data_IF_020235352387
#
_entry.id   IF_020235352387
#
_cell.length_a   1.000
_cell.length_b   1.000
_cell.length_c   1.000
_cell.angle_alpha   90.00
_cell.angle_beta   90.00
_cell.angle_gamma   90.00
#
_symmetry.space_group_name_H-M   'P 1'
#
loop_
_entity.id
_entity.type
_entity.pdbx_description
1 polymer ?
#
# COMPACT_ATOMS: atom_id res chain seq x y z
N UNK A 1 -22.25 -1.21 21.94
CA UNK A 1 -21.11 -0.48 21.51
C UNK A 1 -20.44 0.18 21.97
N UNK A 2 -19.61 1.11 21.81
CA UNK A 2 -19.25 1.29 20.23
C UNK A 2 -17.27 1.68 20.83
N UNK A 3 -16.52 1.05 21.95
CA UNK A 3 -15.34 0.57 21.97
C UNK A 3 -15.69 -1.21 21.42
N UNK A 4 -15.22 -1.80 22.09
CA UNK A 4 -15.57 -3.59 22.43
C UNK A 4 -16.30 -3.55 23.14
N UNK A 5 -17.49 -2.45 23.51
CA UNK A 5 -18.67 -1.88 24.20
C UNK A 5 -20.02 -2.16 23.79
N UNK A 6 -19.70 -3.17 22.51
CA UNK A 6 -20.87 -4.39 22.08
C UNK A 6 -22.02 -4.31 22.74
N UNK A 7 -22.88 -4.07 21.83
CA UNK A 7 -24.54 -3.65 21.65
C UNK A 7 -25.17 -2.37 22.30
N UNK A 8 -24.91 -1.29 21.36
CA UNK A 8 -25.81 0.14 21.94
C UNK A 8 -25.78 0.75 20.35
N UNK A 9 -27.01 1.53 19.91
CA UNK A 9 -27.70 2.72 19.22
C UNK A 9 -27.26 4.16 19.87
N UNK A 10 -26.82 5.36 19.28
CA UNK A 10 -26.46 6.67 19.73
C UNK A 10 -28.01 7.06 19.19
N UNK A 11 -27.94 8.26 19.91
CA UNK A 11 -28.77 9.50 19.95
C UNK A 11 -27.85 10.60 18.88
N UNK A 12 -28.90 11.66 18.25
CA UNK A 12 -28.22 12.68 17.62
C UNK A 12 -27.29 13.97 18.21
N UNK A 13 -26.48 13.67 19.36
CA UNK A 13 -26.12 14.42 20.07
C UNK A 13 -24.60 13.89 21.19
N UNK A 14 -24.86 12.15 20.92
CA UNK A 14 -23.19 11.47 20.71
C UNK A 14 -22.57 11.28 22.29
N UNK A 15 -22.78 10.73 23.19
CA UNK A 15 -22.66 10.59 24.54
C UNK A 15 -22.22 9.56 25.00
N UNK A 16 -21.08 8.80 26.12
CA UNK A 16 -20.67 7.79 26.29
C UNK A 16 -21.17 6.67 27.41
N UNK A 17 -20.84 5.46 26.94
CA UNK A 17 -21.28 4.14 26.65
C UNK A 17 -21.41 3.07 28.44
N UNK A 18 -21.90 2.04 28.18
CA UNK A 18 -21.77 1.13 29.35
C UNK A 18 -22.17 -0.35 28.36
N UNK A 19 -21.63 -1.75 28.85
CA UNK A 19 -21.83 -3.22 28.37
C UNK A 19 -21.94 -4.11 29.74
N UNK A 20 -22.80 -4.97 29.49
CA UNK A 20 -23.04 -6.56 30.52
C UNK A 20 -22.43 -7.77 28.95
N UNK A 21 -21.22 -8.54 30.06
CA UNK A 21 -20.81 -9.69 29.87
C UNK A 21 -21.90 -11.25 30.12
N UNK A 22 -23.19 -10.90 30.59
CA UNK A 22 -23.67 -11.57 31.45
C UNK A 22 -25.22 -11.55 31.41
N UNK A 23 -25.49 -13.03 30.39
CA UNK A 23 -27.16 -12.76 30.11
C UNK A 23 -27.74 -13.64 31.17
N UNK A 24 -28.76 -12.26 31.56
CA UNK A 24 -29.59 -12.38 32.48
C UNK A 24 -31.01 -13.07 32.07
N UNK A 25 -31.19 -14.12 33.08
CA UNK A 25 -32.89 -14.69 33.14
C UNK A 25 -33.69 -13.70 33.68
N UNK A 26 -34.97 -13.23 33.30
CA UNK A 26 -35.73 -12.12 34.16
C UNK A 26 -37.18 -13.54 34.58
N UNK A 27 -37.08 -13.56 36.18
CA UNK A 27 -38.27 -14.35 36.77
C UNK A 27 -39.30 -13.34 37.29
N UNK A 28 -40.30 -13.91 37.61
CA UNK A 28 -41.56 -13.45 38.06
C UNK A 28 -41.39 -12.97 39.76
N UNK A 29 -41.95 -12.01 40.01
CA UNK A 29 -41.57 -10.64 41.14
C UNK A 29 -42.74 -11.71 42.73
N UNK A 30 -42.54 -13.11 42.79
CA UNK A 30 -42.67 -13.11 43.86
C UNK A 30 -41.65 -13.88 45.48
N UNK A 31 -40.48 -13.92 45.02
CA UNK A 31 -39.60 -14.47 45.99
C UNK A 31 -37.75 -13.94 45.45
N UNK A 32 -37.48 -13.04 46.36
CA UNK A 32 -36.10 -12.45 46.40
C UNK A 32 -34.99 -12.38 45.24
N UNK A 33 -34.79 -11.39 44.70
CA UNK A 33 -33.75 -11.04 43.99
C UNK A 33 -32.96 -12.10 43.55
N UNK A 34 -32.56 -13.03 42.49
CA UNK A 34 -31.54 -13.65 41.93
C UNK A 34 -31.69 -13.48 40.31
N UNK A 35 -31.22 -12.49 39.88
CA UNK A 35 -30.68 -12.74 38.09
C UNK A 35 -29.84 -13.96 38.11
N UNK A 36 -30.33 -14.61 37.29
CA UNK A 36 -29.52 -16.56 37.02
C UNK A 36 -28.79 -15.85 36.28
N UNK A 37 -27.59 -15.76 35.84
CA UNK A 37 -26.27 -15.90 35.30
C UNK A 37 -26.51 -17.03 34.02
N UNK A 38 -26.38 -16.78 33.10
CA UNK A 38 -26.68 -18.17 31.82
C UNK A 38 -25.30 -18.28 31.88
N UNK A 39 -24.58 -17.90 32.20
CA UNK A 39 -22.80 -18.51 32.06
C UNK A 39 -22.69 -19.31 33.38
N UNK A 40 -23.68 -19.45 34.56
CA UNK A 40 -23.50 -20.51 35.36
C UNK A 40 -22.84 -21.98 35.08
N UNK A 41 -22.02 -23.12 34.81
CA UNK A 41 -22.36 -24.08 34.51
C UNK A 41 -22.96 -25.28 35.09
N UNK A 42 -23.27 -24.63 36.46
CA UNK A 42 -23.96 -25.33 37.46
C UNK A 42 -25.92 -25.62 37.22
N UNK A 43 -25.65 -24.41 36.13
CA UNK A 43 -27.32 -24.13 35.51
C UNK A 43 -27.71 -24.88 34.66
N UNK A 44 -28.45 -26.51 34.20
CA UNK A 44 -28.94 -26.77 32.38
C UNK A 44 -28.71 -26.19 31.64
N UNK A 45 -28.29 -26.08 30.52
CA UNK A 45 -28.57 -25.19 29.56
C UNK A 45 -28.81 -26.11 27.94
N UNK A 46 -29.89 -26.24 27.30
CA UNK A 46 -30.67 -24.70 27.19
C UNK A 46 -31.69 -24.38 28.28
N UNK A 47 -31.79 -23.16 28.88
CA UNK A 47 -33.18 -22.85 29.27
C UNK A 47 -34.38 -22.27 28.41
N UNK A 48 -35.36 -22.54 28.66
CA UNK A 48 -36.83 -22.75 28.21
C UNK A 48 -37.07 -20.88 27.39
N UNK A 49 -36.51 -20.22 27.77
CA UNK A 49 -37.06 -18.98 28.15
C UNK A 49 -35.74 -18.34 26.86
N UNK A 50 -35.86 -17.08 26.27
CA UNK A 50 -35.06 -16.41 25.39
C UNK A 50 -35.41 -14.91 25.75
N UNK A 51 -34.75 -13.97 25.63
CA UNK A 51 -35.03 -13.01 25.56
C UNK A 51 -36.76 -12.17 25.04
N UNK A 52 -37.59 -11.24 26.16
CA UNK A 52 -38.90 -10.85 25.44
C UNK A 52 -38.88 -10.66 24.13
N UNK A 53 -40.27 -10.49 23.64
CA UNK A 53 -40.50 -10.02 22.20
C UNK A 53 -40.80 -9.01 21.85
N UNK A 54 -41.23 -8.22 22.82
CA UNK A 54 -41.79 -6.70 23.39
C UNK A 54 -41.22 -5.68 23.76
N UNK A 55 -40.87 -4.62 23.42
CA UNK A 55 -40.87 -3.14 24.35
C UNK A 55 -41.32 -3.14 25.51
N UNK A 56 -40.97 -2.58 26.70
CA UNK A 56 -41.70 -2.02 27.63
C UNK A 56 -42.78 -1.16 27.28
N UNK A 57 -43.41 -1.42 26.52
CA UNK A 57 -44.51 -0.20 26.36
C UNK A 57 -45.51 0.50 27.22
N UNK A 58 -45.19 -0.09 28.64
CA UNK A 58 -46.03 0.06 29.21
C UNK A 58 -45.44 1.51 30.41
N UNK A 59 -44.68 1.74 30.10
CA UNK A 59 -43.49 2.93 30.94
C UNK A 59 -43.50 4.47 29.91
N UNK A 60 -43.64 3.69 28.42
CA UNK A 60 -43.32 4.65 27.54
C UNK A 60 -44.44 4.67 25.97
N UNK A 61 -45.05 5.14 25.70
CA UNK A 61 -46.02 4.80 24.66
C UNK A 61 -45.51 5.68 23.14
N UNK A 62 -44.26 5.98 23.72
CA UNK A 62 -43.88 7.13 22.09
C UNK A 62 -42.72 5.98 21.54
N UNK A 63 -42.43 5.09 21.96
CA UNK A 63 -41.71 3.96 21.48
C UNK A 63 -41.86 3.19 20.61
N UNK A 64 -41.32 3.19 18.84
CA UNK A 64 -42.01 2.32 18.01
C UNK A 64 -41.76 1.05 18.47
N UNK A 65 -42.82 0.29 17.75
CA UNK A 65 -42.95 -1.11 17.60
C UNK A 65 -41.27 -1.84 17.15
N UNK A 66 -40.99 -3.08 18.17
CA UNK A 66 -39.81 -3.33 17.76
C UNK A 66 -40.03 -4.04 16.16
N UNK A 67 -39.29 -4.10 15.06
CA UNK A 67 -39.15 -4.73 14.07
C UNK A 67 -38.48 -5.93 14.08
N UNK A 68 -38.91 -6.99 14.40
CA UNK A 68 -37.94 -8.38 13.86
C UNK A 68 -38.04 -8.53 12.44
N UNK A 69 -36.67 -8.74 12.27
CA UNK A 69 -35.98 -8.54 11.13
C UNK A 69 -35.34 -9.81 11.01
N UNK A 70 -34.55 -10.46 12.09
CA UNK A 70 -33.69 -11.66 12.33
C UNK A 70 -33.93 -12.55 12.99
N UNK A 71 -34.38 -13.69 12.72
CA UNK A 71 -34.41 -15.17 13.73
C UNK A 71 -33.09 -15.41 13.41
N UNK A 72 -32.15 -15.76 14.58
CA UNK A 72 -30.83 -16.66 14.86
C UNK A 72 -31.72 -17.84 15.14
N UNK A 73 -31.12 -18.86 14.71
CA UNK A 73 -31.18 -20.48 15.12
C UNK A 73 -29.80 -21.04 15.03
N UNK A 74 -29.68 -21.50 16.34
CA UNK A 74 -27.98 -21.84 16.00
C UNK A 74 -27.15 -21.58 16.21
N UNK A 75 -26.62 -20.11 16.14
CA UNK A 75 -25.35 -19.69 15.61
C UNK A 75 -24.91 -18.33 16.37
N UNK A 76 -23.34 -17.60 16.49
CA UNK A 76 -23.09 -16.86 17.29
C UNK A 76 -22.96 -15.62 15.98
N UNK A 77 -22.63 -14.57 16.51
CA UNK A 77 -22.25 -13.27 16.24
C UNK A 77 -20.35 -13.21 15.88
N UNK A 78 -19.98 -13.39 15.21
CA UNK A 78 -18.53 -12.87 15.12
C UNK A 78 -18.49 -11.46 14.60
N UNK A 79 -17.45 -10.70 14.99
CA UNK A 79 -17.24 -9.12 14.84
C UNK A 79 -15.96 -9.47 13.95
N UNK A 80 -15.62 -10.23 12.78
CA UNK A 80 -14.95 -10.04 11.77
C UNK A 80 -14.14 -8.35 11.78
N UNK A 81 -12.94 -8.17 12.06
CA UNK A 81 -12.24 -7.55 11.49
C UNK A 81 -12.03 -7.24 9.80
N UNK A 82 -11.87 -6.29 9.41
CA UNK A 82 -11.63 -7.25 7.79
C UNK A 82 -10.28 -7.57 7.69
N UNK A 83 -9.10 -7.59 8.18
CA UNK A 83 -8.45 -8.45 8.45
C UNK A 83 -8.51 -9.69 9.06
N UNK A 84 -9.76 -9.85 9.62
CA UNK A 84 -9.80 -11.43 9.92
C UNK A 84 -11.28 -12.17 8.97
N UNK A 85 -11.45 -11.12 8.14
CA UNK A 85 -12.35 -11.93 6.85
C UNK A 85 -10.95 -12.74 5.75
N UNK A 86 -10.84 -14.00 6.17
CA UNK A 86 -10.43 -15.06 5.86
C UNK A 86 -11.25 -14.97 4.03
N UNK A 87 -11.20 -14.25 3.40
CA UNK A 87 -11.91 -14.57 2.03
C UNK A 87 -10.80 -14.25 1.03
N UNK A 88 -9.54 -14.32 1.43
CA UNK A 88 -8.17 -14.64 0.66
C UNK A 88 -8.32 -15.11 -0.98
N UNK A 89 -8.22 -14.46 -1.60
CA UNK A 89 -8.20 -15.50 -3.35
C UNK A 89 -9.33 -14.98 -3.61
N UNK A 90 -10.63 -14.74 -2.93
CA UNK A 90 -12.13 -14.51 -2.94
C UNK A 90 -12.46 -13.54 -3.21
N UNK A 91 -11.41 -12.49 -4.61
CA UNK A 91 -11.79 -11.42 -5.03
C UNK A 91 -13.39 -11.05 -5.53
N UNK A 92 -14.31 -11.89 -5.85
CA UNK A 92 -15.45 -11.32 -6.25
C UNK A 92 -16.71 -12.16 -5.26
N UNK A 93 -15.80 -12.33 -4.25
CA UNK A 93 -16.89 -12.56 -2.99
C UNK A 93 -18.26 -13.50 -2.91
N UNK A 94 -18.00 -14.68 -3.94
CA UNK A 94 -19.09 -15.55 -4.36
C UNK A 94 -18.65 -16.87 -3.18
N UNK A 95 -17.59 -17.00 -2.33
CA UNK A 95 -17.23 -18.08 -1.51
C UNK A 95 -16.64 -19.33 -2.19
N UNK A 96 -16.08 -18.99 -3.79
CA UNK A 96 -15.25 -19.66 -4.31
C UNK A 96 -13.82 -18.93 -4.97
N UNK A 97 -12.70 -19.46 -3.46
CA UNK A 97 -11.67 -18.33 -3.68
C UNK A 97 -10.91 -19.46 -4.69
N UNK A 98 -9.72 -18.34 -5.58
CA UNK A 98 -8.58 -18.96 -6.50
C UNK A 98 -9.60 -19.28 -7.68
N UNK A 99 -10.23 -18.77 -7.76
CA UNK A 99 -10.76 -19.26 -9.30
C UNK A 99 -10.61 -18.05 -10.62
N UNK A 100 -10.26 -18.80 -11.80
CA UNK A 100 -10.30 -17.67 -12.77
C UNK A 100 -10.90 -16.52 -12.77
N UNK A 101 -12.09 -16.30 -12.71
CA UNK A 101 -13.08 -15.32 -12.14
C UNK A 101 -11.99 -14.09 -11.37
N UNK A 102 -12.03 -14.48 -9.87
CA UNK A 102 -10.93 -13.97 -9.32
C UNK A 102 -10.06 -13.03 -10.08
N UNK A 103 -9.20 -13.87 -10.57
CA UNK A 103 -7.96 -13.73 -11.60
C UNK A 103 -8.39 -12.53 -12.31
N UNK A 104 -9.11 -12.73 -12.75
CA UNK A 104 -9.85 -11.70 -14.43
C UNK A 104 -10.57 -10.65 -13.28
N UNK A 105 -11.54 -10.70 -12.61
CA UNK A 105 -11.54 -9.24 -11.35
C UNK A 105 -10.00 -8.74 -11.42
N UNK A 106 -9.18 -8.92 -10.53
CA UNK A 106 -7.98 -9.06 -10.23
C UNK A 106 -7.51 -7.84 -10.92
N UNK A 107 -7.38 -8.27 -12.01
CA UNK A 107 -6.78 -8.00 -13.50
C UNK A 107 -6.62 -6.84 -13.85
N UNK A 108 -8.17 -7.07 -14.07
CA UNK A 108 -9.29 -5.62 -14.19
C UNK A 108 -9.12 -4.20 -13.11
N UNK A 109 -8.31 -4.76 -12.12
CA UNK A 109 -8.04 -3.61 -11.08
C UNK A 109 -7.10 -2.88 -11.53
N UNK A 110 -6.23 -3.56 -11.83
CA UNK A 110 -4.60 -2.77 -12.32
C UNK A 110 -4.79 -2.14 -13.85
N UNK A 111 -6.04 -2.13 -14.38
CA UNK A 111 -6.02 -1.18 -15.21
C UNK A 111 -7.29 -0.45 -15.51
N UNK A 112 -8.57 -0.85 -14.68
CA UNK A 112 -9.47 0.24 -14.57
C UNK A 112 -9.59 0.72 -13.06
N UNK A 113 -8.57 0.39 -12.38
CA UNK A 113 -8.43 1.05 -10.44
C UNK A 113 -9.22 0.20 -9.87
N UNK A 114 -9.88 0.56 -8.53
CA UNK A 114 -10.75 0.19 -7.44
C UNK A 114 -12.24 0.18 -7.91
N UNK A 115 -12.34 0.74 -9.07
CA UNK A 115 -13.96 0.95 -9.66
C UNK A 115 -14.18 -0.37 -9.88
N UNK A 116 -13.87 -1.08 -10.38
CA UNK A 116 -14.51 -2.73 -10.95
C UNK A 116 -14.77 -3.11 -9.31
N UNK A 117 -14.62 -2.94 -8.05
CA UNK A 117 -14.85 -3.70 -7.26
C UNK A 117 -16.55 -3.03 -6.69
N UNK A 118 -17.63 -3.81 -6.51
CA UNK A 118 -18.35 -3.78 -6.94
C UNK A 118 -19.86 -4.25 -5.73
N UNK A 119 -18.98 -5.15 -4.94
CA UNK A 119 -19.67 -6.14 -4.00
C UNK A 119 -19.85 -5.47 -2.86
N UNK A 120 -18.43 -5.61 -2.21
CA UNK A 120 -17.86 -4.92 -0.95
C UNK A 120 -16.64 -4.68 -1.15
N UNK A 121 -16.24 -3.19 -1.43
CA UNK A 121 -14.68 -2.39 -1.51
C UNK A 121 -13.80 -2.92 -0.67
N UNK A 122 -14.04 -2.81 0.51
CA UNK A 122 -12.83 -3.15 1.57
C UNK A 122 -12.80 -4.33 1.83
N UNK A 123 -13.83 -5.44 1.57
CA UNK A 123 -13.69 -6.62 1.98
C UNK A 123 -12.86 -6.97 0.38
N UNK A 124 -13.16 -6.51 -0.65
CA UNK A 124 -12.46 -7.05 -2.20
C UNK A 124 -10.85 -6.85 -2.31
N UNK A 125 -10.73 -5.82 -0.82
CA UNK A 125 -9.27 -5.28 -0.73
C UNK A 125 -8.52 -6.28 -0.05
N UNK A 126 -9.48 -6.44 1.38
CA UNK A 126 -8.73 -7.37 1.72
C UNK A 126 -8.94 -8.72 1.05
N UNK A 127 -9.78 -8.99 0.54
CA UNK A 127 -9.50 -10.67 -0.30
C UNK A 127 -8.59 -10.37 -1.39
N UNK A 128 -7.67 -9.86 -2.13
CA UNK A 128 -6.85 -9.13 -2.74
C UNK A 128 -5.58 -9.51 -1.84
N UNK A 129 -5.15 -9.54 -0.39
CA UNK A 129 -3.80 -10.39 -0.07
C UNK A 129 -3.86 -11.57 -0.02
N UNK A 130 -3.48 -12.17 -1.19
CA UNK A 130 -3.75 -13.61 -1.72
C UNK A 130 -2.79 -14.49 -1.35
N UNK A 131 -1.26 -13.78 -1.16
CA UNK A 131 -0.25 -14.55 -0.53
C UNK A 131 0.11 -14.51 0.97
N UNK A 132 -1.04 -13.22 1.80
CA UNK A 132 -0.80 -13.05 2.85
C UNK A 132 0.52 -12.51 3.32
N UNK A 133 1.12 -11.56 2.55
CA UNK A 133 2.26 -10.63 2.86
C UNK A 133 1.67 -9.32 3.91
N UNK A 134 -0.11 -9.12 3.73
CA UNK A 134 -0.34 -7.77 4.40
C UNK A 134 -0.33 -6.36 3.62
N UNK A 135 0.06 -7.06 2.14
CA UNK A 135 0.38 -5.96 1.01
C UNK A 135 -1.06 -6.10 0.84
N UNK A 136 -2.05 -5.66 0.79
CA UNK A 136 -3.29 -5.89 -0.75
C UNK A 136 -3.12 -5.38 -1.85
N UNK A 137 -3.61 -5.38 -2.73
CA UNK A 137 -3.63 -4.85 -3.58
C UNK A 137 -2.20 -4.76 -4.78
N UNK A 138 -1.52 -5.93 -4.33
CA UNK A 138 -0.29 -6.00 -5.25
C UNK A 138 -0.43 -6.85 -6.62
N UNK A 139 1.05 -6.70 -7.60
CA UNK A 139 1.39 -7.40 -8.08
C UNK A 139 1.05 -8.85 -8.06
N UNK A 140 2.68 -9.05 -6.77
CA UNK A 140 2.43 -9.98 -6.41
C UNK A 140 1.27 -10.98 -5.64
N UNK A 141 0.27 -10.46 -5.48
CA UNK A 141 -0.74 -10.99 -4.71
C UNK A 141 -1.35 -11.74 -6.36
N UNK A 142 -1.39 -10.62 -7.68
CA UNK A 142 -1.95 -11.45 -8.48
C UNK A 142 -0.90 -12.59 -9.53
N UNK A 143 0.12 -12.34 -9.18
CA UNK A 143 0.76 -13.37 -9.89
C UNK A 143 0.60 -14.91 -9.16
N UNK A 144 0.86 -14.25 -7.74
CA UNK A 144 0.04 -15.55 -6.38
C UNK A 144 -0.98 -16.56 -7.15
N UNK A 145 -2.18 -15.49 -7.01
CA UNK A 145 -3.16 -15.76 -7.22
C UNK A 145 -3.33 -17.02 -8.68
N UNK A 146 -2.96 -16.62 -9.91
CA UNK A 146 -2.44 -17.15 -10.56
C UNK A 146 -1.98 -18.29 -10.77
N UNK A 147 -0.87 -18.68 -9.86
CA UNK A 147 0.27 -19.37 -9.88
C UNK A 147 -1.01 -20.94 -8.72
N UNK A 148 -1.77 -20.20 -8.01
CA UNK A 148 -2.63 -21.18 -7.33
C UNK A 148 -3.80 -21.80 -8.39
N UNK A 149 -4.31 -20.74 -8.76
CA UNK A 149 -5.33 -21.35 -9.97
C UNK A 149 -4.61 -22.03 -11.47
N UNK A 150 -3.35 -22.02 -11.69
CA UNK A 150 -2.55 -23.06 -12.88
C UNK A 150 -2.06 -24.46 -11.67
N UNK A 151 -2.10 -24.53 -10.22
CA UNK A 151 -2.01 -25.71 -10.04
C UNK A 151 -0.70 -25.96 -9.41
N UNK A 152 0.32 -24.60 -9.97
CA UNK A 152 1.81 -24.76 -9.30
C UNK A 152 2.02 -24.39 -7.70
N UNK A 153 0.97 -23.55 -7.15
CA UNK A 153 0.90 -22.98 -6.14
C UNK A 153 0.32 -23.60 -5.07
N UNK A 154 0.14 -23.73 -3.90
CA UNK A 154 -0.46 -24.02 -2.57
C UNK A 154 -1.38 -22.90 -2.17
N UNK A 155 -2.99 -23.03 -2.16
CA UNK A 155 -4.20 -21.70 -1.39
C UNK A 155 -3.38 -21.69 -0.18
N UNK A 156 -1.87 -21.81 0.62
CA UNK A 156 -1.73 -21.39 1.70
C UNK A 156 -0.37 -20.76 2.12
N UNK A 157 -0.80 -20.12 2.91
CA UNK A 157 0.19 -18.78 2.67
C UNK A 157 1.65 -18.77 2.88
N UNK A 158 2.18 -17.50 1.97
CA UNK A 158 3.95 -17.36 2.02
C UNK A 158 3.68 -16.18 3.77
N UNK A 159 4.73 -17.00 4.50
CA UNK A 159 4.82 -15.91 5.77
C UNK A 159 5.73 -15.14 5.34
N UNK A 160 5.52 -14.12 6.60
CA UNK A 160 6.37 -13.01 6.24
C UNK A 160 7.53 -12.48 5.03
N UNK A 161 7.05 -12.03 3.99
CA UNK A 161 8.45 -11.31 3.50
C UNK A 161 9.11 -10.62 4.10
N UNK A 162 10.68 -11.30 4.47
CA UNK A 162 11.94 -10.42 5.08
C UNK A 162 12.06 -9.69 3.80
N UNK A 163 12.96 -8.55 4.13
CA UNK A 163 13.85 -8.07 2.96
C UNK A 163 14.42 -8.32 2.12
N UNK A 164 15.30 -9.87 2.57
CA UNK A 164 15.59 -10.82 1.53
C UNK A 164 14.72 -11.26 0.90
N UNK A 165 13.45 -11.76 0.93
CA UNK A 165 13.21 -12.31 -0.18
C UNK A 165 12.53 -11.52 -1.59
N UNK A 166 12.54 -9.21 -1.47
CA UNK A 166 13.09 -8.72 -2.40
C UNK A 166 13.87 -9.14 -3.33
N UNK A 167 13.20 -9.47 -4.49
CA UNK A 167 14.28 -8.88 -5.68
C UNK A 167 14.92 -7.94 -6.15
N UNK A 168 15.70 -7.22 -5.94
CA UNK A 168 16.31 -5.96 -6.32
C UNK A 168 16.13 -6.00 -7.60
N UNK A 169 15.37 -5.09 -8.50
CA UNK A 169 15.04 -4.75 -9.78
C UNK A 169 16.24 -3.08 -9.69
N UNK A 170 17.31 -2.93 -10.32
CA UNK A 170 17.57 -0.79 -10.83
C UNK A 170 16.70 -0.93 -12.31
N UNK A 171 15.75 0.24 -12.06
CA UNK A 171 14.88 1.08 -13.58
C UNK A 171 15.82 2.20 -13.62
N UNK A 172 15.96 1.97 -14.87
CA UNK A 172 16.33 3.54 -14.85
C UNK A 172 14.77 4.47 -15.77
N UNK A 173 14.39 5.12 -15.20
CA UNK A 173 14.30 6.75 -15.79
C UNK A 173 14.57 7.68 -16.63
N UNK A 174 15.03 7.30 -17.93
CA UNK A 174 15.43 8.41 -18.86
C UNK A 174 14.16 9.56 -18.71
N UNK A 175 14.92 10.60 -18.98
CA UNK A 175 14.14 11.79 -19.67
C UNK A 175 13.47 11.86 -20.68
N UNK A 176 13.47 10.52 -21.39
CA UNK A 176 12.75 9.99 -22.59
C UNK A 176 11.94 9.26 -22.48
N UNK A 177 11.46 8.82 -21.04
CA UNK A 177 10.31 8.37 -20.49
C UNK A 177 10.35 6.19 -20.96
N UNK A 178 11.73 5.95 -20.84
CA UNK A 178 12.08 4.41 -21.02
C UNK A 178 11.64 3.61 -19.53
N UNK A 179 11.67 2.64 -19.47
CA UNK A 179 11.63 1.73 -18.46
C UNK A 179 12.56 0.74 -18.99
N UNK A 180 13.72 0.65 -17.96
CA UNK A 180 14.63 -0.60 -18.67
C UNK A 180 15.25 -1.34 -17.37
N UNK A 181 15.05 -2.49 -17.36
CA UNK A 181 15.92 -3.75 -16.00
C UNK A 181 17.00 -3.77 -16.00
N UNK A 182 17.70 -3.54 -15.22
CA UNK A 182 19.36 -4.11 -15.91
C UNK A 182 19.88 -5.48 -15.49
N UNK A 183 19.50 -5.58 -14.09
CA UNK A 183 19.49 -7.03 -13.65
C UNK A 183 18.68 -7.68 -14.80
N UNK A 184 18.98 -9.07 -14.68
CA UNK A 184 18.64 -10.50 -15.71
C UNK A 184 17.61 -11.16 -14.53
N UNK A 185 16.63 -10.65 -14.32
CA UNK A 185 15.76 -11.20 -13.37
C UNK A 185 14.85 -11.85 -13.65
N UNK A 186 13.98 -12.78 -13.23
CA UNK A 186 12.67 -13.29 -13.55
C UNK A 186 11.38 -11.99 -13.01
N UNK A 187 10.63 -11.71 -14.26
CA UNK A 187 10.25 -10.73 -14.30
C UNK A 187 8.54 -11.28 -14.93
N UNK A 188 7.43 -11.31 -13.85
CA UNK A 188 6.04 -11.96 -14.45
C UNK A 188 5.30 -11.07 -14.72
N UNK A 189 5.12 -9.92 -13.92
CA UNK A 189 4.08 -8.70 -13.92
C UNK A 189 4.80 -7.45 -13.24
N UNK A 190 4.73 -6.35 -14.11
CA UNK A 190 4.58 -5.36 -13.82
C UNK A 190 3.27 -3.81 -13.57
N UNK A 191 3.13 -2.94 -12.43
CA UNK A 191 1.92 -2.38 -12.98
C UNK A 191 3.04 -1.23 -12.83
N UNK A 192 2.13 -0.19 -13.92
CA UNK A 192 3.29 1.07 -13.65
C UNK A 192 1.77 2.22 -13.83
N UNK A 193 1.70 3.07 -13.16
CA UNK A 193 0.91 4.24 -12.91
C UNK A 193 1.78 5.47 -14.00
N UNK A 194 1.09 6.34 -14.67
CA UNK A 194 1.73 7.37 -15.23
C UNK A 194 1.20 8.53 -15.17
N UNK A 195 1.27 9.79 -14.78
CA UNK A 195 1.00 11.04 -14.78
C UNK A 195 0.29 11.37 -16.28
N UNK A 196 -0.97 12.07 -16.21
CA UNK A 196 -1.77 12.01 -17.03
C UNK A 196 -2.14 11.04 -18.35
N UNK A 197 -2.38 11.28 -20.00
CA UNK A 197 -3.05 10.55 -21.04
C UNK A 197 -1.38 10.10 -21.89
N UNK A 198 -1.44 9.11 -21.36
CA UNK A 198 -0.27 8.20 -22.49
C UNK A 198 -0.45 7.38 -22.88
N UNK A 199 -0.21 6.97 -24.22
CA UNK A 199 0.15 5.65 -24.98
C UNK A 199 1.55 4.87 -24.85
N UNK A 200 1.41 3.85 -23.97
CA UNK A 200 2.66 3.10 -23.39
C UNK A 200 2.93 2.48 -25.13
N UNK A 201 4.60 2.15 -25.05
CA UNK A 201 4.91 1.34 -26.19
C UNK A 201 5.65 0.05 -25.67
N UNK A 202 5.22 -0.96 -25.69
CA UNK A 202 6.01 -2.23 -25.15
C UNK A 202 7.04 -2.71 -26.16
N UNK A 203 8.38 -2.44 -25.45
CA UNK A 203 9.42 -2.91 -26.06
C UNK A 203 9.94 -4.53 -25.69
N UNK A 204 9.67 -5.28 -24.40
CA UNK A 204 9.92 -6.42 -24.17
C UNK A 204 9.11 -7.54 -25.27
N UNK A 205 10.07 -8.34 -26.27
CA UNK A 205 9.05 -9.13 -26.94
C UNK A 205 8.29 -10.04 -26.53
N UNK A 206 8.67 -10.53 -25.12
CA UNK A 206 8.05 -11.51 -24.30
C UNK A 206 7.19 -11.34 -23.55
N UNK A 207 6.90 -10.21 -23.52
CA UNK A 207 5.62 -9.56 -22.99
C UNK A 207 4.49 -9.49 -23.11
N UNK A 208 3.03 -9.19 -22.61
CA UNK A 208 2.05 -8.55 -23.16
C UNK A 208 1.74 -7.15 -22.50
N UNK A 209 1.08 -6.25 -22.92
CA UNK A 209 0.13 -4.92 -22.37
C UNK A 209 -0.85 -5.15 -22.62
N UNK A 210 -1.58 -4.29 -21.16
CA UNK A 210 -2.50 -3.54 -21.11
C UNK A 210 -2.62 -1.99 -20.60
N UNK A 211 -3.51 -1.08 -20.80
CA UNK A 211 -3.67 -0.25 -20.24
C UNK A 211 -4.79 0.82 -20.37
N UNK A 212 -5.17 1.62 -19.61
CA UNK A 212 -6.23 2.65 -19.58
C UNK A 212 -6.07 4.03 -19.18
N UNK A 213 -6.59 4.87 -19.67
CA UNK A 213 -6.56 6.24 -19.13
C UNK A 213 -7.96 6.34 -17.92
N UNK A 214 -7.81 6.78 -16.82
CA UNK A 214 -8.41 6.94 -16.12
C UNK A 214 -9.36 8.37 -15.93
N UNK A 215 -9.12 9.42 -16.72
CA UNK A 215 -9.11 10.72 -16.65
C UNK A 215 -7.99 11.15 -15.78
N UNK A 216 -7.12 10.78 -14.87
CA UNK A 216 -5.91 11.49 -14.26
C UNK A 216 -4.82 10.52 -14.22
N UNK A 217 -4.65 9.58 -14.80
CA UNK A 217 -3.42 8.69 -14.61
C UNK A 217 -3.95 7.59 -15.54
N UNK A 218 -2.64 6.77 -16.41
CA UNK A 218 -2.70 5.87 -17.22
C UNK A 218 -2.34 4.93 -16.11
N UNK A 219 -3.08 4.21 -16.21
CA UNK A 219 -2.31 2.66 -15.66
C UNK A 219 -2.78 1.78 -17.07
N UNK A 220 -1.08 0.78 -16.56
CA UNK A 220 -0.32 0.08 -16.98
C UNK A 220 -0.31 -1.19 -16.71
N UNK A 221 -0.57 -2.19 -17.08
CA UNK A 221 -0.45 -3.75 -16.75
C UNK A 221 0.56 -4.33 -18.17
N UNK A 222 2.11 -4.79 -17.44
CA UNK A 222 3.20 -5.88 -18.24
C UNK A 222 2.98 -6.29 -17.83
N UNK A 223 2.68 -8.18 -18.32
CA UNK A 223 2.83 -9.50 -17.79
C UNK A 223 3.45 -10.32 -18.91
N UNK A 224 3.78 -11.20 -18.02
CA UNK A 224 4.63 -12.40 -18.86
C UNK A 224 4.21 -13.78 -18.04
N UNK A 225 3.98 -14.67 -19.20
CA UNK A 225 3.21 -16.10 -18.99
C UNK A 225 4.54 -17.23 -19.05
N UNK A 226 5.26 -16.83 -19.35
CA UNK A 226 6.72 -17.58 -19.65
C UNK A 226 7.66 -17.39 -18.45
N UNK A 227 8.01 -18.62 -18.24
CA UNK A 227 9.03 -18.29 -17.82
C UNK A 227 10.67 -18.16 -17.42
N UNK A 228 10.88 -16.92 -18.28
CA UNK A 228 11.78 -16.29 -18.48
C UNK A 228 12.58 -15.05 -17.96
N UNK A 229 14.08 -15.37 -17.69
CA UNK A 229 14.69 -13.88 -17.30
C UNK A 229 14.53 -12.58 -18.51
N UNK A 230 14.24 -11.57 -17.86
CA UNK A 230 14.63 -10.21 -18.42
C UNK A 230 15.58 -9.31 -17.94
N UNK A 231 15.80 -8.69 -18.87
CA UNK A 231 16.64 -7.26 -18.82
C UNK A 231 16.81 -6.62 -20.14
N UNK A 232 16.99 -5.49 -19.71
CA UNK A 232 16.68 -4.57 -21.25
C UNK A 232 15.52 -3.21 -21.05
N UNK A 233 15.23 -2.95 -22.13
CA UNK A 233 13.96 -1.93 -22.60
C UNK A 233 12.97 -2.84 -22.05
N UNK A 234 11.83 -2.57 -21.18
CA UNK A 234 10.94 -3.17 -20.98
C UNK A 234 9.29 -1.91 -21.79
N UNK A 235 9.17 -1.02 -21.48
CA UNK A 235 8.18 -0.05 -21.81
C UNK A 235 8.80 1.06 -21.98
N UNK A 236 8.31 2.04 -23.09
CA UNK A 236 8.34 3.83 -23.01
C UNK A 236 7.27 4.03 -22.67
N UNK A 237 7.32 5.02 -22.23
CA UNK A 237 5.50 5.83 -21.23
C UNK A 237 5.89 7.19 -21.84
N UNK A 238 6.90 7.88 -22.34
CA UNK A 238 7.07 9.26 -22.90
C UNK A 238 7.41 9.68 -21.44
N UNK A 239 7.49 11.10 -21.39
CA UNK A 239 8.01 12.12 -20.48
C UNK A 239 7.44 12.31 -19.22
N UNK A 240 6.25 11.64 -19.40
CA UNK A 240 5.04 11.87 -18.25
C UNK A 240 5.83 11.12 -16.78
N UNK A 241 5.21 12.18 -15.67
CA UNK A 241 6.26 11.28 -14.50
C UNK A 241 5.53 9.75 -14.14
N UNK A 242 6.12 9.10 -13.70
CA UNK A 242 6.07 7.96 -13.06
C UNK A 242 5.22 7.83 -11.66
N UNK A 243 3.58 7.74 -11.67
CA UNK A 243 3.41 7.81 -10.21
C UNK A 243 3.64 6.75 -9.38
N UNK A 244 3.59 5.49 -9.96
CA UNK A 244 4.13 4.36 -9.00
C UNK A 244 4.56 2.99 -9.88
N UNK A 245 5.43 2.06 -9.38
CA UNK A 245 6.11 0.88 -10.23
C UNK A 245 5.71 -0.31 -9.39
N UNK A 246 5.04 -1.30 -9.21
CA UNK A 246 5.00 -2.46 -8.80
C UNK A 246 5.38 -3.25 -9.34
N UNK A 247 5.76 -4.63 -9.11
CA UNK A 247 6.26 -5.47 -10.01
C UNK A 247 6.54 -6.91 -8.77
N UNK A 248 6.40 -7.98 -9.78
CA UNK A 248 6.43 -9.47 -9.20
C UNK A 248 7.28 -10.49 -10.12
N UNK A 249 8.01 -10.90 -9.38
CA UNK A 249 8.48 -12.30 -9.97
C UNK A 249 7.51 -13.85 -10.40
N UNK A 250 8.00 -14.56 -10.94
CA UNK A 250 7.45 -15.70 -11.02
C UNK A 250 7.17 -16.27 -10.01
N UNK A 251 7.22 -16.04 -8.58
CA UNK A 251 7.04 -16.82 -7.73
C UNK A 251 5.78 -15.67 -7.11
N UNK A 252 5.17 -14.95 -7.38
CA UNK A 252 4.83 -13.80 -6.83
C UNK A 252 5.51 -13.08 -5.69
N UNK A 253 6.53 -13.04 -5.89
CA UNK A 253 7.56 -12.46 -4.95
C UNK A 253 7.37 -11.05 -5.04
N UNK A 254 7.59 -9.66 -4.43
CA UNK A 254 7.22 -8.40 -5.03
C UNK A 254 9.06 -7.88 -5.58
N UNK A 255 8.92 -7.61 -6.64
CA UNK A 255 10.18 -6.70 -6.76
C UNK A 255 10.42 -5.58 -6.48
N UNK A 256 11.32 -5.18 -5.68
CA UNK A 256 11.88 -3.49 -5.28
C UNK A 256 12.50 -3.19 -6.43
N UNK A 257 11.93 -2.00 -7.44
CA UNK A 257 12.59 -1.46 -8.27
C UNK A 257 13.09 -0.59 -7.99
N UNK A 258 14.26 -0.47 -7.82
CA UNK A 258 15.23 1.21 -7.36
C UNK A 258 15.47 2.14 -8.46
N UNK A 259 14.88 3.26 -8.64
CA UNK A 259 14.80 4.24 -9.44
C UNK A 259 16.37 4.78 -9.69
N UNK A 260 17.19 4.74 -10.35
CA UNK A 260 17.78 5.11 -11.15
C UNK A 260 18.30 6.15 -12.26
N UNK A 261 18.88 7.24 -11.90
CA UNK A 261 18.76 8.49 -13.12
C UNK A 261 19.83 8.34 -14.09
N UNK A 262 19.36 8.80 -15.10
CA UNK A 262 20.52 8.93 -16.24
C UNK A 262 21.23 9.07 -16.67
N UNK A 263 21.12 10.59 -16.13
CA UNK A 263 22.01 11.28 -15.91
C UNK A 263 22.84 11.80 -14.54
N UNK A 264 24.07 12.62 -14.45
CA UNK A 264 24.91 13.23 -13.39
C UNK A 264 23.78 14.97 -13.33
N UNK A 265 23.40 15.13 -12.09
CA UNK A 265 22.58 15.92 -11.95
C UNK A 265 22.97 16.64 -10.20
N UNK A 266 22.72 18.17 -10.24
CA UNK A 266 23.00 18.91 -8.72
C UNK A 266 21.51 19.54 -8.79
N UNK A 267 20.16 19.62 -8.05
CA UNK A 267 19.86 19.98 -7.89
C UNK A 267 19.88 21.46 -7.38
N UNK A 268 18.85 22.68 -7.48
CA UNK A 268 18.84 23.64 -6.54
C UNK A 268 18.63 23.67 -4.96
N UNK A 269 19.26 24.26 -4.11
CA UNK A 269 19.27 23.92 -2.62
C UNK A 269 18.13 24.11 -2.02
N UNK A 270 17.26 23.27 -1.48
CA UNK A 270 15.95 24.06 -0.90
C UNK A 270 16.35 24.20 0.56
N UNK A 271 15.67 24.85 1.50
CA UNK A 271 15.19 26.15 0.78
C UNK A 271 16.38 27.26 0.20
N UNK A 272 16.06 27.93 -0.82
CA UNK A 272 16.75 28.97 -0.87
C UNK A 272 16.02 30.47 -1.45
N UNK A 273 16.45 31.24 -0.44
CA UNK A 273 17.23 31.37 0.50
C UNK A 273 16.74 30.55 1.71
N UNK A 274 18.20 30.37 2.50
CA UNK A 274 17.84 29.37 3.76
C UNK A 274 18.48 30.21 5.42
N UNK A 275 18.31 29.29 6.38
CA UNK A 275 18.22 29.80 7.75
C UNK A 275 18.48 29.01 8.57
N UNK A 276 19.47 28.79 9.65
CA UNK A 276 20.87 28.19 8.94
C UNK A 276 20.99 26.67 7.75
N UNK A 277 19.96 25.82 7.74
CA UNK A 277 19.95 24.76 7.22
C UNK A 277 19.56 24.75 5.45
N UNK A 278 19.80 24.03 4.85
CA UNK A 278 19.45 23.74 3.35
C UNK A 278 19.72 22.25 2.63
N UNK A 279 19.08 21.63 2.07
CA UNK A 279 19.12 20.26 1.34
C UNK A 279 20.01 20.57 0.08
N UNK A 280 21.32 19.57 -0.62
CA UNK A 280 21.44 19.58 -1.70
C UNK A 280 21.45 18.21 -2.39
N UNK A 281 19.94 18.52 -2.97
CA UNK A 281 19.84 17.00 -4.24
C UNK A 281 20.73 16.84 -5.24
N UNK A 282 21.64 15.53 -5.37
CA UNK A 282 22.01 15.52 -6.70
C UNK A 282 21.96 13.67 -7.07
N UNK A 283 21.78 13.86 -8.50
CA UNK A 283 21.76 12.33 -9.03
C UNK A 283 23.07 11.78 -9.64
N UNK A 284 23.19 10.49 -9.47
CA UNK A 284 24.51 9.80 -10.03
C UNK A 284 23.84 8.48 -10.86
N UNK A 285 23.95 8.67 -12.55
CA UNK A 285 23.14 7.39 -13.02
C UNK A 285 24.60 5.86 -12.59
N UNK A 286 25.48 6.03 -11.95
CA UNK A 286 26.25 4.68 -12.00
C UNK A 286 26.96 4.97 -10.67
N UNK A 287 27.60 4.54 -9.77
CA UNK A 287 28.57 4.15 -9.17
C UNK A 287 29.47 5.07 -8.85
N UNK A 288 29.83 5.90 -8.81
CA UNK A 288 30.94 7.37 -8.71
C UNK A 288 31.78 7.67 -7.36
N UNK A 289 32.59 8.18 -7.72
CA UNK A 289 33.74 8.85 -6.04
C UNK A 289 32.91 10.61 -6.03
N UNK A 290 32.12 11.25 -5.45
CA UNK A 290 31.51 12.06 -5.31
C UNK A 290 32.20 13.08 -4.34
N UNK A 291 32.54 14.44 -4.70
CA UNK A 291 32.82 15.35 -3.94
C UNK A 291 32.07 16.32 -4.29
N UNK A 292 30.92 16.92 -3.21
CA UNK A 292 30.70 18.22 -3.20
C UNK A 292 31.54 19.46 -2.10
N UNK A 293 31.77 20.77 -2.42
CA UNK A 293 32.50 21.51 -2.00
C UNK A 293 31.74 22.50 -1.67
N UNK A 294 31.78 23.11 -0.98
CA UNK A 294 31.42 24.43 -0.41
C UNK A 294 31.97 26.08 -0.43
N UNK A 295 32.13 27.02 -1.17
CA UNK A 295 32.89 27.99 -1.56
C UNK A 295 31.93 29.22 -1.09
N UNK A 296 32.56 30.24 -0.55
CA UNK A 296 32.21 31.61 0.16
C UNK A 296 32.87 32.57 -1.41
N UNK A 297 31.85 33.75 -1.67
CA UNK A 297 32.56 34.65 -2.67
C UNK A 297 33.46 34.81 -3.25
N UNK A 298 34.82 34.75 -2.04
CA UNK A 298 36.30 34.63 -2.88
C UNK A 298 36.69 33.55 -2.75
N UNK A 299 35.88 32.16 -3.16
CA UNK A 299 36.45 31.09 -3.77
C UNK A 299 37.18 30.46 -2.65
N UNK A 300 37.10 30.95 -1.37
CA UNK A 300 37.79 29.99 -0.09
C UNK A 300 36.89 28.70 0.21
N UNK A 301 37.10 27.81 0.18
CA UNK A 301 36.31 26.83 0.69
C UNK A 301 35.88 26.91 2.13
N UNK A 302 34.80 26.75 2.66
CA UNK A 302 34.12 26.47 3.45
C UNK A 302 34.16 25.24 4.02
N UNK A 303 33.38 23.64 3.35
CA UNK A 303 33.17 22.74 4.21
C UNK A 303 33.31 22.22 2.43
N UNK A 304 33.43 20.86 2.93
CA UNK A 304 33.37 19.69 1.78
C UNK A 304 33.29 18.66 2.33
N UNK A 305 32.27 17.32 1.50
CA UNK A 305 31.95 16.13 2.01
C UNK A 305 32.40 15.30 0.45
N UNK A 306 33.03 13.91 0.52
CA UNK A 306 33.51 12.98 -0.21
C UNK A 306 33.32 11.84 0.13
N UNK A 307 32.69 11.28 -0.89
CA UNK A 307 32.62 9.53 -0.44
C UNK A 307 32.43 8.69 -1.54
N UNK A 308 32.42 7.37 -1.80
CA UNK A 308 31.92 6.89 -3.22
C UNK A 308 30.25 6.34 -2.96
N UNK A 309 29.14 6.78 -3.73
CA UNK A 309 28.17 6.83 -3.58
C UNK A 309 27.41 5.65 -4.56
N UNK A 310 26.68 4.96 -4.57
CA UNK A 310 25.77 3.90 -5.30
C UNK A 310 24.74 4.79 -6.12
N UNK A 311 24.61 4.67 -7.66
CA UNK A 311 23.78 5.03 -8.56
C UNK A 311 22.48 5.31 -7.85
N UNK A 312 21.95 6.32 -7.91
CA UNK A 312 20.99 6.73 -7.15
C UNK A 312 20.56 8.50 -6.98
N UNK A 313 19.52 8.41 -6.51
CA UNK A 313 19.36 9.91 -5.66
C UNK A 313 19.75 10.21 -4.52
N UNK A 314 20.79 11.36 -3.83
CA UNK A 314 21.35 11.53 -3.09
C UNK A 314 20.90 13.02 -2.34
N UNK A 315 20.93 12.94 -0.66
CA UNK A 315 21.03 14.38 -0.27
C UNK A 315 22.14 14.48 0.76
N UNK A 316 22.08 15.99 0.78
CA UNK A 316 23.40 16.27 1.60
C UNK A 316 22.67 17.91 2.10
N UNK A 317 22.65 17.53 3.56
CA UNK A 317 21.85 18.60 4.32
C UNK A 317 23.34 19.37 4.96
N UNK A 318 23.42 20.71 4.62
CA UNK A 318 24.20 21.62 5.12
C UNK A 318 23.57 22.65 6.43
N UNK A 319 24.79 22.29 7.81
CA UNK A 319 24.02 23.24 8.65
C UNK A 319 25.16 24.36 8.56
N UNK A 320 24.47 25.65 8.37
CA UNK A 320 25.60 26.67 8.25
C UNK A 320 25.52 27.29 9.40
N UNK A 321 25.44 26.87 10.71
CA UNK A 321 25.42 27.93 11.60
C UNK A 321 26.59 28.78 12.21
N UNK A 322 26.92 28.18 11.68
CA UNK A 322 28.56 29.18 11.91
C UNK A 322 28.87 30.23 10.63
N UNK A 323 28.52 29.89 9.60
CA UNK A 323 28.85 30.85 8.53
C UNK A 323 28.26 31.67 8.90
N UNK A 324 28.49 33.09 7.74
CA UNK A 324 27.90 34.32 7.91
C UNK A 324 27.16 34.75 6.59
N UNK A 325 25.86 35.39 7.19
CA UNK A 325 25.67 35.34 6.14
C UNK A 325 25.97 36.24 4.62
N UNK A 326 25.32 35.41 3.76
CA UNK A 326 25.85 36.00 2.07
C UNK A 326 25.34 34.89 1.00
N UNK A 327 26.16 35.31 0.00
CA UNK A 327 25.97 34.08 -1.61
C UNK A 327 27.30 33.02 -0.92
N UNK A 328 26.54 31.76 -1.35
CA UNK A 328 27.91 30.92 -1.18
C UNK A 328 27.89 30.16 -2.69
N UNK A 329 28.62 29.29 -2.88
CA UNK A 329 28.44 28.68 -4.22
C UNK A 329 29.00 27.29 -4.21
N UNK A 330 28.20 26.08 -4.50
CA UNK A 330 28.56 24.54 -4.19
C UNK A 330 29.02 24.36 -5.83
N UNK A 331 30.02 23.11 -5.71
CA UNK A 331 30.48 22.36 -6.87
C UNK A 331 30.08 20.95 -6.74
N UNK A 332 29.87 19.97 -7.47
CA UNK A 332 29.33 18.83 -7.39
C UNK A 332 30.43 18.22 -8.33
N UNK A 333 31.62 17.30 -7.94
CA UNK A 333 32.71 17.06 -9.02
C UNK A 333 31.98 15.44 -8.61
N UNK A 334 31.86 14.74 -9.88
CA UNK A 334 31.73 12.91 -10.22
C UNK A 334 32.47 12.76 -11.60
N UNK A 335 33.31 12.04 -11.18
CA UNK A 335 34.12 11.88 -12.57
C UNK A 335 34.19 12.80 -13.71
N UNK A 336 34.05 12.37 -14.80
CA UNK A 336 34.11 14.09 -15.81
C UNK A 336 32.77 14.75 -15.16
N UNK A 337 31.57 14.72 -14.51
CA UNK A 337 30.42 15.80 -14.32
C UNK A 337 31.23 16.76 -13.33
N UNK A 338 30.99 18.24 -13.67
CA UNK A 338 30.83 18.88 -12.41
C UNK A 338 30.45 20.17 -12.75
N UNK A 339 29.36 20.46 -11.75
CA UNK A 339 28.12 21.34 -12.36
C UNK A 339 28.46 22.46 -10.75
N UNK A 340 28.27 23.51 -10.76
CA UNK A 340 27.83 24.75 -9.76
C UNK A 340 26.83 25.60 -10.00
N UNK A 341 26.72 25.44 -8.82
CA UNK A 341 25.28 26.06 -8.22
C UNK A 341 25.15 27.46 -7.06
N UNK A 342 24.86 28.04 -7.24
CA UNK A 342 24.67 29.32 -6.32
C UNK A 342 23.38 29.38 -4.77
N UNK A 343 23.63 29.47 -3.52
CA UNK A 343 22.63 29.83 -2.44
C UNK A 343 22.77 30.89 -1.88
N UNK A 344 22.01 30.98 -1.07
CA UNK A 344 22.19 32.34 -0.32
C UNK A 344 21.38 32.07 1.18
N UNK A 345 22.58 32.43 1.94
CA UNK A 345 21.94 31.94 3.47
C UNK A 345 21.78 33.88 3.76
N UNK A 346 20.39 33.22 4.48
CA UNK A 346 19.93 34.38 5.32
C UNK A 346 19.95 34.45 7.03
N UNK A 347 20.52 35.22 7.52
CA UNK A 347 20.32 34.89 9.49
C UNK A 347 19.57 36.18 10.12
#
# INVERSE_FOLDING_TARGET
WYDCGDNTISDVSGNQLFMNNHIYNFEDTTSIDFSIDLADPTVPFPSYSGATLDCDIALDDTKPDPLRFIDFVNGGVDIACADSIDARGDLNLNEIPYEIADAVLYSNYFVYGVSVFTVNVDGQIAASDVNADGLTLSVADLVYLIRVVVGDATAYPKEAVTEASYVNATYQHADNGMISVSDDIQIAAAHIVVAGEVEPTLLAGNMTIASHFDGTNTNIIVYSIENNNFSGDMINVGSNEIVSLDMADNMGNQVVAKWIPSNYDVAQNYPNPFNPTTTIEFSIPVNADVTLTIYNVNGQKVTDFSGTFEAGVHEFEWDASVAASGVYFYRLSAGDFSAVKKMVLLK
#
